data_IF_143410053327
#
_entry.id   IF_143410053327
#
_cell.length_a   1.000
_cell.length_b   1.000
_cell.length_c   1.000
_cell.angle_alpha   90.00
_cell.angle_beta   90.00
_cell.angle_gamma   90.00
#
_symmetry.space_group_name_H-M   'P 1'
#
loop_
_entity.id
_entity.type
_entity.pdbx_description
1 polymer ?
#
# COMPACT_ATOMS: atom_id res chain seq x y z
N UNK A 1 -0.54 -28.94 26.94
CA UNK A 1 -0.32 -28.10 26.90
C UNK A 1 0.91 -27.88 25.82
N UNK A 2 1.83 -28.87 26.48
CA UNK A 2 3.38 -28.60 25.22
C UNK A 2 2.95 -29.22 23.45
N UNK A 3 2.00 -30.26 23.65
CA UNK A 3 1.46 -30.36 21.94
C UNK A 3 0.66 -29.31 21.36
N UNK A 4 0.28 -28.33 22.12
CA UNK A 4 -0.48 -26.79 21.54
C UNK A 4 0.85 -25.99 21.54
N UNK A 5 2.02 -25.77 21.57
CA UNK A 5 3.11 -25.03 21.97
C UNK A 5 4.18 -25.59 20.69
N UNK A 6 4.43 -26.76 19.76
CA UNK A 6 4.68 -27.41 18.61
C UNK A 6 4.16 -27.57 17.89
N UNK A 7 3.22 -26.58 17.32
CA UNK A 7 2.12 -26.57 16.16
C UNK A 7 2.73 -25.70 14.91
N UNK A 8 3.09 -26.91 14.50
CA UNK A 8 3.76 -26.04 12.54
C UNK A 8 2.60 -26.01 12.29
N UNK A 9 1.39 -25.78 12.65
CA UNK A 9 0.24 -25.99 12.24
C UNK A 9 -0.60 -24.23 12.22
N UNK A 10 -0.04 -23.27 11.04
CA UNK A 10 -0.68 -21.99 11.25
C UNK A 10 -1.98 -21.88 10.78
N UNK A 11 -2.38 -22.99 10.31
CA UNK A 11 -3.66 -23.12 10.01
C UNK A 11 -4.64 -23.48 11.14
N UNK A 12 -4.41 -23.75 12.10
CA UNK A 12 -5.17 -24.21 13.37
C UNK A 12 -5.30 -22.74 13.93
N UNK A 13 -6.28 -22.74 14.33
CA UNK A 13 -6.42 -21.34 15.18
C UNK A 13 -6.49 -21.57 16.98
N UNK A 14 -6.61 -22.37 17.16
CA UNK A 14 -6.10 -22.96 18.73
C UNK A 14 -7.22 -24.33 19.09
N UNK A 15 -7.68 -24.31 20.39
CA UNK A 15 -8.46 -25.14 20.77
C UNK A 15 -9.36 -24.62 22.05
N UNK A 16 -10.68 -25.37 21.95
CA UNK A 16 -11.16 -25.04 22.99
C UNK A 16 -11.40 -26.13 24.50
N UNK A 17 -11.04 -25.26 25.20
CA UNK A 17 -11.25 -26.40 26.73
C UNK A 17 -12.43 -26.48 27.63
N UNK A 18 -13.11 -27.66 27.65
CA UNK A 18 -14.45 -27.83 28.10
C UNK A 18 -14.16 -28.84 29.21
N UNK A 19 -14.45 -28.03 30.55
CA UNK A 19 -14.56 -28.72 32.14
C UNK A 19 -15.76 -29.25 31.80
N UNK A 20 -15.43 -30.53 31.43
CA UNK A 20 -16.91 -31.34 31.81
C UNK A 20 -17.70 -31.38 33.00
N UNK A 21 -17.44 -30.47 34.20
CA UNK A 21 -17.80 -30.76 35.29
C UNK A 21 -18.45 -29.70 35.71
N UNK A 22 -18.33 -28.15 35.24
CA UNK A 22 -19.34 -27.31 35.53
C UNK A 22 -19.37 -26.64 34.29
N UNK A 23 -18.97 -27.05 33.06
CA UNK A 23 -19.62 -26.73 31.76
C UNK A 23 -18.61 -25.51 31.34
N UNK A 24 -17.80 -24.94 32.33
CA UNK A 24 -16.96 -23.66 31.51
C UNK A 24 -15.78 -24.32 30.82
N UNK A 25 -15.81 -22.93 29.46
CA UNK A 25 -15.33 -23.06 28.51
C UNK A 25 -13.69 -21.91 28.38
N UNK A 26 -12.56 -22.66 28.02
CA UNK A 26 -11.57 -21.18 27.95
C UNK A 26 -11.20 -22.08 26.52
N UNK A 27 -10.62 -20.87 26.12
CA UNK A 27 -10.16 -20.69 24.34
C UNK A 27 -7.90 -20.65 24.70
N UNK A 28 -7.81 -21.62 24.34
CA UNK A 28 -6.42 -21.33 23.93
C UNK A 28 -5.76 -21.55 22.39
N UNK A 29 -5.48 -19.85 21.93
CA UNK A 29 -5.26 -19.39 20.88
C UNK A 29 -3.72 -20.35 20.30
N UNK A 30 -3.54 -20.47 18.82
CA UNK A 30 -2.03 -20.90 18.32
C UNK A 30 -1.49 -19.38 18.20
N UNK A 31 -0.75 -19.26 18.97
CA UNK A 31 0.51 -17.96 18.49
C UNK A 31 0.71 -17.75 16.73
N UNK A 32 0.93 -19.05 16.41
CA UNK A 32 1.72 -18.93 14.93
C UNK A 32 0.15 -18.66 13.95
N UNK A 33 -0.67 -19.36 14.31
CA UNK A 33 -1.79 -18.51 13.48
C UNK A 33 -2.25 -17.59 13.65
N UNK A 34 -2.05 -16.91 15.29
CA UNK A 34 -1.87 -15.25 15.25
C UNK A 34 -1.36 -14.52 14.71
N UNK A 35 -0.17 -14.50 14.49
CA UNK A 35 1.19 -14.43 13.58
C UNK A 35 0.95 -14.10 12.41
N UNK A 36 0.48 -15.24 11.77
CA UNK A 36 0.07 -15.32 10.39
C UNK A 36 -1.41 -14.35 9.66
N UNK A 37 -2.36 -14.81 10.82
CA UNK A 37 -3.16 -13.60 10.54
C UNK A 37 -2.93 -12.11 10.69
N UNK A 38 -1.81 -11.62 11.94
CA UNK A 38 -1.75 -9.92 11.95
C UNK A 38 -1.11 -9.73 10.62
N UNK A 39 0.30 -10.51 10.02
CA UNK A 39 0.69 -10.60 8.76
C UNK A 39 -0.09 -10.16 7.26
N UNK A 40 -1.30 -10.96 7.29
CA UNK A 40 -2.22 -10.84 6.73
C UNK A 40 -2.95 -9.37 7.05
N UNK A 41 -3.29 -9.42 7.69
CA UNK A 41 -4.42 -8.19 8.64
C UNK A 41 -5.84 -8.33 8.14
N UNK A 42 -6.65 -6.99 8.51
CA UNK A 42 -7.94 -7.09 8.18
C UNK A 42 -8.05 -6.75 6.67
N UNK A 43 -7.59 -6.34 6.23
CA UNK A 43 -7.91 -5.66 4.36
C UNK A 43 -8.32 -6.22 4.04
N UNK A 44 -9.24 -6.57 2.93
CA UNK A 44 -10.11 -6.91 2.17
C UNK A 44 -9.55 -6.79 0.97
N UNK A 45 -8.27 -5.83 0.28
CA UNK A 45 -8.08 -5.05 -0.66
C UNK A 45 -6.31 -5.30 -0.73
N UNK A 46 -6.07 -6.58 -1.25
CA UNK A 46 -4.61 -6.94 -1.74
C UNK A 46 -3.83 -5.76 -1.88
N UNK A 47 -3.87 -5.25 -2.55
CA UNK A 47 -2.87 -3.60 -2.62
C UNK A 47 -2.51 -2.87 -1.75
N UNK A 48 -3.90 -2.91 -0.65
CA UNK A 48 -3.58 -2.33 0.52
C UNK A 48 -2.28 -2.24 1.53
N UNK A 49 -2.49 -4.23 1.76
CA UNK A 49 -1.97 -5.38 2.01
C UNK A 49 -0.75 -5.47 2.03
N UNK A 50 -0.63 -5.41 0.36
CA UNK A 50 1.58 -4.93 -0.14
C UNK A 50 1.94 -3.74 -0.12
N UNK A 51 1.04 -2.64 0.31
CA UNK A 51 1.65 -1.67 0.53
C UNK A 51 1.93 -1.67 1.93
N UNK A 52 1.19 -2.34 3.17
CA UNK A 52 1.67 -1.71 4.23
C UNK A 52 3.25 -2.88 4.65
N UNK A 53 2.32 -4.26 3.82
CA UNK A 53 4.08 -5.47 4.13
C UNK A 53 5.04 -4.84 3.53
N UNK A 54 5.22 -3.53 2.78
CA UNK A 54 6.14 -3.20 1.97
C UNK A 54 6.59 -2.20 2.81
N UNK A 55 5.47 -1.42 3.82
CA UNK A 55 6.68 -0.26 4.58
C UNK A 55 6.89 -0.57 5.36
N UNK A 56 6.55 -2.58 6.14
CA UNK A 56 7.65 -2.62 7.22
C UNK A 56 8.14 -3.84 6.93
N UNK A 57 8.50 -4.12 5.65
CA UNK A 57 9.38 -5.06 5.48
C UNK A 57 9.22 -6.40 5.50
N UNK A 58 7.82 -6.79 5.59
CA UNK A 58 7.39 -8.36 5.70
C UNK A 58 6.91 -9.11 4.65
N UNK A 59 6.88 -7.90 3.20
CA UNK A 59 6.74 -9.02 1.89
C UNK A 59 7.54 -10.68 1.92
N UNK A 60 8.52 -10.82 2.26
CA UNK A 60 9.08 -12.14 2.25
C UNK A 60 8.64 -12.73 3.05
N UNK A 61 8.37 -12.61 4.31
CA UNK A 61 7.54 -13.66 5.38
C UNK A 61 6.69 -13.43 4.98
N UNK A 62 5.54 -13.03 4.64
CA UNK A 62 4.30 -13.02 4.05
C UNK A 62 3.92 -14.00 2.74
N UNK A 63 5.20 -13.98 2.05
CA UNK A 63 4.53 -14.73 0.82
C UNK A 63 5.60 -16.43 1.26
N UNK A 64 5.76 -16.70 2.55
CA UNK A 64 5.79 -18.16 2.82
C UNK A 64 4.88 -18.26 3.38
N UNK A 65 3.67 -17.92 3.90
CA UNK A 65 2.47 -18.66 4.35
C UNK A 65 1.76 -18.43 2.82
N UNK A 66 1.79 -17.30 1.86
CA UNK A 66 0.85 -17.35 0.99
C UNK A 66 1.40 -16.86 -0.46
N UNK A 67 2.25 -18.00 -0.97
CA UNK A 67 2.78 -18.57 -2.14
C UNK A 67 2.35 -18.01 -3.44
N UNK A 68 1.03 -18.37 -2.94
CA UNK A 68 -0.22 -18.08 -4.54
C UNK A 68 -0.04 -16.62 -4.96
N UNK A 69 0.08 -15.83 -3.80
CA UNK A 69 0.27 -14.06 -3.90
C UNK A 69 1.29 -13.21 -4.88
N UNK A 70 2.36 -14.36 -5.30
CA UNK A 70 3.92 -13.84 -5.31
C UNK A 70 3.28 -13.10 -6.64
N UNK A 71 2.61 -13.70 -8.10
CA UNK A 71 2.13 -12.72 -9.16
C UNK A 71 1.70 -11.55 -8.95
N UNK A 72 0.43 -11.61 -8.19
CA UNK A 72 -0.51 -9.82 -7.49
C UNK A 72 1.24 -9.18 -6.84
N UNK A 73 1.46 -9.72 -6.02
CA UNK A 73 2.44 -8.98 -5.22
C UNK A 73 3.62 -8.02 -6.33
N UNK A 74 3.76 -8.81 -7.25
CA UNK A 74 4.64 -8.66 -8.00
C UNK A 74 4.11 -8.08 -9.13
N UNK A 75 3.08 -7.70 -9.61
CA UNK A 75 2.32 -6.60 -10.23
C UNK A 75 2.12 -5.44 -9.56
N UNK A 76 1.86 -5.26 -8.64
CA UNK A 76 1.39 -4.50 -7.91
C UNK A 76 2.82 -3.58 -7.23
N UNK A 77 4.16 -4.44 -7.59
CA UNK A 77 5.28 -3.74 -7.05
C UNK A 77 5.25 -2.87 -8.28
N UNK A 78 5.21 -3.89 -9.82
CA UNK A 78 5.71 -3.35 -10.96
C UNK A 78 5.00 -2.11 -11.12
N UNK A 79 3.63 -1.78 -10.75
CA UNK A 79 3.14 -0.58 -11.13
C UNK A 79 3.35 0.68 -10.15
N UNK A 80 3.79 0.56 -8.89
CA UNK A 80 4.56 1.39 -7.91
C UNK A 80 5.71 2.00 -7.92
N UNK A 81 6.45 0.65 -8.95
CA UNK A 81 7.68 1.19 -9.33
C UNK A 81 7.25 2.36 -10.25
N UNK A 82 6.74 2.01 -11.99
CA UNK A 82 6.06 2.84 -12.37
C UNK A 82 5.80 4.52 -12.00
N UNK A 83 4.98 4.60 -11.35
CA UNK A 83 4.13 5.20 -10.64
C UNK A 83 5.35 6.18 -9.88
N UNK A 84 6.36 5.24 -9.37
CA UNK A 84 7.34 6.04 -8.45
C UNK A 84 8.73 6.95 -9.56
N UNK A 85 8.12 6.12 -10.63
CA UNK A 85 9.40 6.64 -11.86
C UNK A 85 8.87 8.21 -12.50
N UNK A 86 7.40 7.57 -13.20
CA UNK A 86 6.47 9.04 -13.74
C UNK A 86 6.74 10.30 -12.62
N UNK A 87 6.63 9.88 -11.43
CA UNK A 87 6.80 11.13 -10.56
C UNK A 87 8.18 11.83 -10.10
N UNK A 88 9.25 10.84 -10.18
CA UNK A 88 10.49 11.37 -10.49
C UNK A 88 10.71 11.99 -11.89
N UNK A 89 10.34 11.52 -13.16
CA UNK A 89 10.21 12.09 -14.27
C UNK A 89 9.61 13.36 -14.47
N UNK A 90 8.55 13.58 -13.89
CA UNK A 90 7.93 14.67 -13.57
C UNK A 90 7.97 15.45 -13.09
N UNK A 91 8.86 15.35 -11.87
CA UNK A 91 9.16 16.24 -11.14
C UNK A 91 10.81 16.89 -11.82
N UNK A 92 11.32 16.25 -12.07
CA UNK A 92 12.61 16.80 -13.05
C UNK A 92 12.38 17.70 -14.17
N UNK A 93 11.31 17.30 -15.25
CA UNK A 93 10.98 18.37 -16.22
C UNK A 93 10.04 19.45 -15.46
N UNK A 94 9.44 19.55 -14.13
CA UNK A 94 8.56 20.27 -14.39
C UNK A 94 9.54 21.49 -13.30
N UNK A 95 10.41 20.80 -12.66
CA UNK A 95 11.12 22.00 -11.20
C UNK A 95 12.71 22.15 -11.82
N UNK A 96 13.58 21.41 -12.84
CA UNK A 96 14.67 21.14 -13.28
C UNK A 96 14.70 21.64 -14.37
N UNK A 97 13.99 21.23 -15.55
CA UNK A 97 14.03 21.45 -17.03
C UNK A 97 12.88 22.47 -17.28
N UNK A 98 11.90 22.86 -16.43
CA UNK A 98 11.04 24.18 -16.82
C UNK A 98 10.40 23.94 -17.78
N UNK A 99 10.29 22.59 -18.15
CA UNK A 99 9.20 21.97 -20.01
C UNK A 99 7.98 21.75 -19.80
N UNK A 100 7.24 21.76 -18.60
CA UNK A 100 6.02 22.06 -18.10
C UNK A 100 5.89 22.97 -16.55
N UNK A 101 4.49 23.86 -16.38
CA UNK A 101 3.99 23.87 -15.43
C UNK A 101 3.48 22.90 -14.62
N UNK A 102 3.32 23.24 -13.22
CA UNK A 102 3.13 22.20 -12.22
C UNK A 102 1.41 21.99 -12.44
N UNK A 103 0.83 22.75 -12.99
CA UNK A 103 -0.67 22.86 -13.28
C UNK A 103 -1.12 22.11 -14.31
N UNK A 104 -0.06 21.60 -15.41
CA UNK A 104 -0.18 21.07 -16.51
C UNK A 104 -0.04 19.60 -16.22
N UNK A 105 0.47 18.92 -15.52
CA UNK A 105 0.70 17.72 -14.95
C UNK A 105 -0.94 17.18 -13.92
N UNK A 106 -0.84 15.58 -14.46
CA UNK A 106 -1.99 14.97 -13.69
C UNK A 106 -2.11 15.13 -12.01
N UNK A 107 -3.39 15.47 -12.19
CA UNK A 107 -3.65 15.83 -10.23
C UNK A 107 -3.07 14.37 -9.10
N UNK A 108 -3.16 13.32 -9.70
CA UNK A 108 -2.42 12.52 -8.74
C UNK A 108 -0.63 12.85 -8.83
N UNK A 109 0.17 13.26 -9.02
CA UNK A 109 0.85 13.72 -9.16
C UNK A 109 1.37 15.50 -8.16
N UNK A 110 0.84 15.82 -8.38
CA UNK A 110 1.17 18.00 -8.53
C UNK A 110 1.04 17.83 -6.64
N UNK A 111 0.77 17.29 -6.09
CA UNK A 111 0.64 17.45 -4.83
C UNK A 111 2.10 16.89 -4.53
N UNK A 112 2.41 15.43 -4.86
CA UNK A 112 3.62 15.14 -4.35
C UNK A 112 5.06 15.90 -5.03
N UNK A 113 4.63 16.07 -6.45
CA UNK A 113 5.85 17.02 -6.92
C UNK A 113 6.10 18.35 -6.04
N UNK A 114 4.97 18.92 -5.48
CA UNK A 114 5.18 20.28 -4.50
C UNK A 114 6.19 19.85 -3.47
N UNK A 115 5.41 18.59 -2.79
CA UNK A 115 5.93 18.17 -1.55
C UNK A 115 7.54 17.87 -1.41
N UNK A 116 7.94 16.96 -2.89
CA UNK A 116 8.99 16.77 -2.99
C UNK A 116 10.01 18.08 -3.17
N UNK A 117 9.37 19.33 -3.80
CA UNK A 117 9.93 20.18 -4.21
C UNK A 117 10.32 21.06 -2.78
N UNK A 118 9.54 21.08 -1.84
CA UNK A 118 9.54 21.65 -0.64
C UNK A 118 10.62 20.96 0.34
N UNK A 119 11.07 19.87 0.18
CA UNK A 119 11.88 18.88 0.31
C UNK A 119 12.87 19.36 0.15
N UNK A 120 13.31 19.52 -1.10
CA UNK A 120 14.79 20.01 -2.19
C UNK A 120 14.45 21.02 -1.13
N UNK A 121 14.12 22.56 -0.99
CA UNK A 121 13.48 23.51 -1.17
C UNK A 121 14.66 23.53 0.74
N UNK A 122 13.56 23.24 1.44
CA UNK A 122 14.10 22.89 3.15
C UNK A 122 15.17 22.41 3.28
N UNK A 123 15.93 21.26 2.73
CA UNK A 123 16.55 19.99 3.11
C UNK A 123 17.93 20.11 2.34
N UNK A 124 18.14 20.44 0.92
CA UNK A 124 18.91 20.24 0.18
C UNK A 124 19.22 21.70 -0.66
N UNK A 125 18.75 22.98 -0.77
CA UNK A 125 18.79 23.96 -1.38
C UNK A 125 20.27 24.42 -0.72
N UNK A 126 21.06 24.34 -1.65
CA UNK A 126 22.61 25.10 -1.15
C UNK A 126 23.64 24.29 -0.44
N UNK A 127 23.14 22.48 -0.81
CA UNK A 127 23.90 21.94 -0.40
C UNK A 127 24.80 20.90 -1.82
N UNK A 128 24.12 21.37 -2.55
CA UNK A 128 24.87 20.90 -3.94
C UNK A 128 24.07 19.69 -4.23
N UNK A 129 23.38 18.80 -3.35
CA UNK A 129 22.25 17.95 -3.60
C UNK A 129 21.02 18.29 -4.32
N UNK A 130 20.64 17.00 -5.18
CA UNK A 130 19.61 17.45 -5.79
C UNK A 130 17.96 16.13 -5.45
N UNK A 131 16.76 15.85 -5.68
CA UNK A 131 16.51 14.82 -5.65
C UNK A 131 16.36 13.98 -6.45
N UNK A 132 16.86 12.94 -6.06
CA UNK A 132 17.43 12.03 -6.54
C UNK A 132 16.25 10.78 -6.39
N UNK A 133 15.90 9.97 -7.91
CA UNK A 133 14.99 8.96 -7.71
C UNK A 133 15.24 7.57 -6.41
N UNK A 134 16.33 8.11 -6.08
CA UNK A 134 16.00 7.20 -4.41
C UNK A 134 15.50 7.62 -3.43
N UNK A 135 15.29 9.47 -3.19
CA UNK A 135 14.69 10.13 -2.74
C UNK A 135 13.40 10.01 -2.86
N UNK A 136 12.81 9.70 -4.26
CA UNK A 136 11.44 9.32 -4.19
C UNK A 136 11.09 8.37 -3.73
N UNK A 137 11.77 7.31 -3.97
CA UNK A 137 11.36 6.12 -3.95
C UNK A 137 11.15 5.98 -2.07
N UNK A 138 12.04 6.69 -1.55
CA UNK A 138 12.18 6.70 0.19
C UNK A 138 10.81 7.88 0.46
N UNK A 139 10.54 8.43 -0.02
CA UNK A 139 8.99 9.37 -0.27
C UNK A 139 7.80 8.99 -0.23
N UNK A 140 8.01 8.19 -1.40
CA UNK A 140 6.74 7.14 -1.47
C UNK A 140 6.37 6.30 -0.51
N UNK A 141 7.64 5.65 -0.11
CA UNK A 141 7.32 4.45 0.93
C UNK A 141 6.90 4.76 2.59
N UNK A 142 7.63 6.73 2.47
CA UNK A 142 7.08 7.23 3.56
C UNK A 142 5.59 7.39 3.47
N UNK A 143 4.68 7.48 2.60
CA UNK A 143 3.50 8.41 2.49
C UNK A 143 2.60 7.11 3.13
N UNK A 144 1.73 8.11 3.91
CA UNK A 144 0.58 6.99 4.79
C UNK A 144 -0.51 6.42 3.34
N UNK A 145 -0.79 5.25 3.43
CA UNK A 145 -1.40 4.38 3.02
C UNK A 145 -2.66 4.54 2.51
N UNK A 146 -3.68 5.22 2.67
CA UNK A 146 -4.97 5.92 2.42
C UNK A 146 -3.94 7.00 1.21
N UNK A 147 -3.23 7.07 1.28
CA UNK A 147 -2.59 8.62 0.23
C UNK A 147 -1.97 8.24 -0.61
N UNK A 148 -1.41 6.89 -0.37
CA UNK A 148 -0.68 6.30 -1.56
C UNK A 148 -1.81 5.39 -2.07
N UNK A 149 -2.52 5.03 -1.69
CA UNK A 149 -4.06 4.15 -2.71
C UNK A 149 -5.02 5.09 -3.65
N UNK A 150 -5.02 6.52 -3.03
CA UNK A 150 -5.55 7.32 -3.83
C UNK A 150 -4.78 7.96 -4.81
N UNK A 151 -3.01 8.02 -4.76
CA UNK A 151 -2.72 8.49 -5.49
C UNK A 151 -2.66 7.10 -6.81
N UNK A 152 -2.45 6.02 -6.57
CA UNK A 152 -2.09 4.73 -7.60
C UNK A 152 -3.57 4.18 -7.87
N UNK A 153 -4.90 4.92 -7.52
CA UNK A 153 -5.87 3.98 -7.90
C UNK A 153 -6.72 5.51 -8.68
N UNK A 154 -5.64 6.65 -8.49
CA UNK A 154 -6.85 8.00 -9.12
C UNK A 154 -7.34 7.83 -10.83
N UNK A 155 -6.39 7.30 -11.75
CA UNK A 155 -7.48 7.27 -12.94
C UNK A 155 -8.63 6.34 -12.69
N UNK A 156 -8.76 5.07 -11.92
CA UNK A 156 -9.52 4.03 -12.11
C UNK A 156 -10.75 4.91 -11.34
N UNK A 157 -10.55 5.26 -10.18
CA UNK A 157 -11.59 6.52 -9.67
C UNK A 157 -12.31 7.28 -10.33
N UNK A 158 -11.52 7.88 -11.11
CA UNK A 158 -11.84 9.04 -12.17
C UNK A 158 -12.87 8.70 -12.80
N UNK A 159 -12.32 7.85 -14.04
CA UNK A 159 -13.04 7.15 -14.77
C UNK A 159 -14.35 6.91 -14.14
N UNK A 160 -14.69 5.90 -13.49
CA UNK A 160 -16.07 5.35 -12.51
C UNK A 160 -16.60 6.79 -11.95
N UNK A 161 -16.26 7.84 -11.68
CA UNK A 161 -16.90 8.61 -11.25
C UNK A 161 -17.45 9.63 -12.67
N UNK A 162 -16.84 9.70 -13.79
CA UNK A 162 -17.55 10.60 -15.20
C UNK A 162 -18.34 9.09 -15.57
N UNK A 163 -18.01 7.73 -15.42
CA UNK A 163 -18.71 6.83 -16.07
C UNK A 163 -20.42 7.17 -15.12
N UNK A 164 -20.04 7.33 -13.78
CA UNK A 164 -21.92 7.20 -13.27
C UNK A 164 -21.92 8.59 -13.00
N UNK A 165 -21.21 9.78 -13.71
CA UNK A 165 -21.92 11.12 -13.82
C UNK A 165 -23.00 11.47 -15.32
N UNK A 166 -22.20 10.45 -15.82
CA UNK A 166 -23.05 10.29 -17.27
C UNK A 166 -24.45 9.21 -17.38
N UNK A 167 -24.25 8.51 -16.74
CA UNK A 167 -25.37 7.10 -16.19
C UNK A 167 -26.43 8.05 -15.61
N UNK A 168 -26.09 9.13 -14.66
CA UNK A 168 -27.41 10.34 -13.83
C UNK A 168 -28.08 10.98 -15.09
N UNK A 169 -26.62 11.77 -16.10
CA UNK A 169 -27.67 12.67 -16.77
C UNK A 169 -28.55 12.13 -17.25
N UNK A 170 -28.18 11.19 -18.34
CA UNK A 170 -28.98 10.12 -18.98
C UNK A 170 -30.54 10.07 -18.03
N UNK A 171 -30.10 9.38 -17.40
CA UNK A 171 -31.69 9.40 -16.38
C UNK A 171 -32.60 10.52 -16.30
N UNK A 172 -31.45 11.35 -16.28
CA UNK A 172 -32.57 12.89 -15.86
C UNK A 172 -33.22 13.73 -17.23
N UNK A 173 -32.49 12.87 -17.92
CA UNK A 173 -33.11 13.43 -19.59
C UNK A 173 -34.31 12.04 -20.16
N UNK A 174 -34.28 11.41 -19.78
CA UNK A 174 -35.78 10.28 -19.96
C UNK A 174 -36.77 10.89 -19.05
#
# INVERSE_FOLDING_TARGET
>A
YEKIKDGDDYKLMGYVVVNKKTGERTKIRNEDYEYVKKLKGNNLKLQYTYYNLRQHGNVKEYLKYYPEQSENLMLLRKNLHEFTKKLYDSYINCFIKKDKMLKEYPFKFKQHMYNLHQLFLNNLRGTGKYITLYAVKTYVNTLPLPKLMFSMNYDENKRRIDEETINLENKLNE
#
